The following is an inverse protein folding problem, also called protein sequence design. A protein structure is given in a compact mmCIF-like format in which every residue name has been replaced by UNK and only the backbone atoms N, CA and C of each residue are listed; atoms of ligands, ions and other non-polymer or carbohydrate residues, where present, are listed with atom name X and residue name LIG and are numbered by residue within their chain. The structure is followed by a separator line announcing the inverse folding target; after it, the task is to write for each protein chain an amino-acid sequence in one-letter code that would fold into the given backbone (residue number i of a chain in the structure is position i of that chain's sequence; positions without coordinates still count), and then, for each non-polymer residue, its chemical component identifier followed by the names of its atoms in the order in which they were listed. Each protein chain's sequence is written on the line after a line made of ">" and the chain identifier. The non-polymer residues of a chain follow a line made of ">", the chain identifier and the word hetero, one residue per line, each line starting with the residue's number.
data_IF_330391457409
#
_entry.id   IF_330391457409
#
_cell.length_a   1.000
_cell.length_b   1.000
_cell.length_c   1.000
_cell.angle_alpha   90.00
_cell.angle_beta   90.00
_cell.angle_gamma   90.00
#
_symmetry.space_group_name_H-M   'P 1'
#
loop_
_entity.id
_entity.type
_entity.pdbx_description
1 polymer ?
#
# COMPACT_ATOMS: atom_id res chain seq x y z
N UNK A 1 -16.71 -15.63 -23.21
CA UNK A 1 -15.83 -16.38 -21.90
C UNK A 1 -14.83 -15.44 -21.69
N UNK A 2 -14.81 -15.05 -20.23
CA UNK A 2 -13.83 -13.95 -19.96
C UNK A 2 -12.16 -14.59 -19.64
N UNK A 3 -11.71 -14.57 -20.31
CA UNK A 3 -10.22 -15.35 -19.99
C UNK A 3 -10.01 -14.69 -18.47
N UNK A 4 -9.74 -15.28 -17.64
CA UNK A 4 -9.12 -15.02 -15.87
C UNK A 4 -8.16 -14.38 -16.21
N UNK A 5 -7.86 -12.94 -15.89
CA UNK A 5 -7.12 -12.27 -15.53
C UNK A 5 -6.08 -13.24 -15.10
N UNK A 6 -4.68 -13.19 -15.70
CA UNK A 6 -3.77 -14.28 -14.45
C UNK A 6 -3.03 -12.81 -13.91
N UNK A 7 -3.75 -13.03 -12.63
CA UNK A 7 -2.81 -12.10 -11.33
C UNK A 7 -1.50 -12.12 -11.35
N UNK A 8 -0.44 -11.23 -11.57
CA UNK A 8 1.13 -11.35 -11.53
C UNK A 8 1.42 -11.11 -10.33
N UNK A 9 2.72 -11.64 -10.41
CA UNK A 9 3.65 -11.49 -9.07
C UNK A 9 4.04 -10.20 -8.85
N UNK A 10 3.93 -9.41 -9.49
CA UNK A 10 4.08 -7.71 -9.10
C UNK A 10 2.09 -7.24 -8.63
N UNK A 11 1.20 -8.20 -9.32
CA UNK A 11 0.58 -7.43 -8.61
C UNK A 11 0.14 -7.80 -7.00
N UNK A 12 0.44 -9.06 -7.18
CA UNK A 12 0.68 -9.84 -5.73
C UNK A 12 1.60 -9.39 -4.59
N UNK A 13 2.64 -8.74 -5.26
CA UNK A 13 3.73 -7.74 -3.90
C UNK A 13 2.82 -6.73 -3.50
N UNK A 14 2.25 -5.80 -4.71
CA UNK A 14 1.75 -4.90 -5.07
C UNK A 14 0.63 -4.53 -3.80
N UNK A 15 -0.03 -5.46 -3.60
CA UNK A 15 -1.05 -5.58 -2.34
C UNK A 15 -0.27 -6.08 -0.81
N UNK A 16 0.54 -6.89 -0.61
CA UNK A 16 1.36 -7.26 0.26
C UNK A 16 2.42 -6.30 1.09
N UNK A 17 2.99 -5.47 0.49
CA UNK A 17 3.97 -4.91 0.53
C UNK A 17 2.98 -3.22 1.36
N UNK A 18 3.91 -2.69 2.09
CA UNK A 18 3.92 -1.00 2.59
C UNK A 18 4.58 -0.16 2.33
N UNK A 19 3.97 1.25 2.20
CA UNK A 19 4.74 2.25 1.96
C UNK A 19 5.68 2.34 2.93
N UNK A 20 6.08 1.96 4.00
CA UNK A 20 7.19 2.06 4.64
C UNK A 20 8.47 1.46 4.35
N UNK A 21 8.14 0.32 3.51
CA UNK A 21 9.22 -0.78 3.01
C UNK A 21 9.50 0.30 1.94
N UNK A 22 9.18 0.37 1.24
CA UNK A 22 9.86 1.10 0.22
C UNK A 22 9.80 2.52 0.40
N UNK A 23 9.74 3.64 0.83
CA UNK A 23 9.89 4.77 1.36
C UNK A 23 11.15 4.98 1.37
N UNK A 24 12.02 6.33 0.86
CA UNK A 24 13.09 7.08 1.69
C UNK A 24 12.08 7.51 2.70
N UNK A 25 13.42 7.28 4.23
CA UNK A 25 13.81 7.97 4.95
C UNK A 25 14.48 9.09 5.14
N UNK A 26 15.65 9.47 4.33
CA UNK A 26 16.46 10.53 4.31
C UNK A 26 15.99 11.75 4.10
N UNK A 27 14.67 12.37 4.12
CA UNK A 27 13.93 13.87 3.74
C UNK A 27 15.00 14.98 3.53
N UNK A 28 15.07 15.23 2.69
CA UNK A 28 15.65 16.85 2.43
C UNK A 28 14.54 17.61 3.11
N UNK A 29 14.62 18.54 3.95
CA UNK A 29 13.69 19.21 4.58
C UNK A 29 13.33 20.89 4.20
N UNK A 30 12.21 21.83 4.78
CA UNK A 30 12.51 22.83 4.82
C UNK A 30 11.98 23.55 6.07
N UNK A 31 12.83 24.72 7.36
CA UNK A 31 11.42 25.38 8.30
C UNK A 31 10.60 26.35 8.05
N UNK A 32 9.41 25.94 8.01
CA UNK A 32 8.38 26.77 7.96
C UNK A 32 8.82 28.68 7.98
N UNK A 33 9.81 28.57 9.23
CA UNK A 33 10.80 30.00 9.09
C UNK A 33 11.21 31.16 8.30
N UNK A 34 11.66 29.52 7.16
CA UNK A 34 12.97 30.01 6.44
C UNK A 34 12.11 30.86 5.13
N UNK A 35 13.40 31.43 4.14
CA UNK A 35 13.11 32.53 3.34
C UNK A 35 13.22 31.22 1.93
N UNK A 36 12.44 32.14 1.07
CA UNK A 36 12.60 31.51 -0.34
C UNK A 36 14.26 31.73 -0.81
N UNK A 37 14.60 32.61 -0.16
CA UNK A 37 15.77 32.41 -0.89
C UNK A 37 16.88 31.25 -0.58
N UNK A 38 16.62 30.78 1.03
CA UNK A 38 17.08 29.39 1.28
C UNK A 38 16.37 28.67 0.68
N UNK A 39 15.34 28.80 -0.11
CA UNK A 39 14.67 27.56 -0.40
C UNK A 39 15.36 27.13 -1.95
N UNK A 40 15.86 28.45 -2.41
CA UNK A 40 16.04 28.36 -4.05
C UNK A 40 18.13 27.77 -3.94
N UNK A 41 18.46 28.13 -2.49
CA UNK A 41 19.50 27.91 -2.53
C UNK A 41 19.84 25.89 -2.33
N UNK A 42 19.03 25.82 -1.74
CA UNK A 42 18.38 23.87 -1.07
C UNK A 42 17.84 23.86 -2.33
N UNK A 43 17.34 24.07 -3.41
CA UNK A 43 16.70 23.61 -4.59
C UNK A 43 17.92 23.21 -5.40
N UNK A 44 19.08 24.21 -5.56
CA UNK A 44 19.80 24.30 -6.21
C UNK A 44 21.00 22.97 -6.07
N UNK A 45 21.09 23.02 -4.70
CA UNK A 45 22.65 22.37 -4.32
C UNK A 45 21.74 20.89 -4.16
N UNK A 46 20.76 20.55 -3.87
CA UNK A 46 20.15 19.24 -3.88
C UNK A 46 20.01 18.72 -4.88
N UNK A 47 19.64 19.47 -6.48
CA UNK A 47 19.35 19.39 -7.36
C UNK A 47 17.92 18.66 -7.51
N UNK A 48 17.27 19.38 -6.63
CA UNK A 48 15.72 19.01 -6.11
C UNK A 48 14.57 19.91 -6.59
N UNK A 49 13.31 19.35 -6.84
CA UNK A 49 11.94 20.69 -7.31
C UNK A 49 11.47 21.07 -6.24
N UNK A 50 11.53 20.32 -5.22
CA UNK A 50 10.33 20.44 -4.20
C UNK A 50 11.10 19.68 -2.76
N UNK A 51 10.27 19.93 -1.81
CA UNK A 51 10.78 20.01 -0.56
C UNK A 51 9.39 20.04 0.33
N UNK A 52 9.43 18.62 1.66
CA UNK A 52 8.09 19.69 2.38
C UNK A 52 8.68 20.20 3.42
N UNK A 53 7.43 21.10 3.91
CA UNK A 53 8.28 22.03 4.96
C UNK A 53 7.93 21.50 6.50
N UNK A 54 8.57 21.64 7.54
CA UNK A 54 8.41 21.66 8.62
C UNK A 54 8.36 21.76 10.13
N UNK A 55 7.60 22.14 11.16
CA UNK A 55 7.84 22.57 12.47
C UNK A 55 8.32 21.71 12.84
N UNK A 56 9.76 21.78 13.64
CA UNK A 56 9.43 20.65 14.87
C UNK A 56 9.40 19.88 14.47
N UNK A 57 9.88 18.44 13.41
CA UNK A 57 9.58 17.93 12.75
C UNK A 57 8.53 17.17 12.13
N UNK A 58 7.31 18.05 12.41
CA UNK A 58 5.93 18.15 12.28
C UNK A 58 5.60 18.45 10.66
N UNK A 59 5.32 17.80 9.67
CA UNK A 59 4.90 18.27 8.40
C UNK A 59 3.92 19.15 8.28
N UNK A 60 3.98 20.49 7.98
CA UNK A 60 2.94 21.39 8.33
C UNK A 60 3.04 22.24 6.50
N UNK A 61 4.03 21.46 5.72
CA UNK A 61 3.20 21.72 4.15
C UNK A 61 4.34 21.26 3.37
N UNK A 62 3.99 21.71 1.90
CA UNK A 62 5.25 21.95 0.88
C UNK A 62 5.27 22.82 0.29
N UNK A 63 6.63 23.15 -0.67
CA UNK A 63 7.56 24.35 -1.24
C UNK A 63 8.00 23.90 -2.32
N UNK A 64 7.84 24.31 -3.95
CA UNK A 64 8.70 24.03 -4.89
C UNK A 64 9.09 25.04 -5.63
N UNK A 65 10.15 24.40 -6.77
CA UNK A 65 10.37 25.74 -7.70
C UNK A 65 9.34 26.17 -8.39
N UNK A 66 7.95 25.47 -8.74
CA UNK A 66 6.96 26.42 -9.03
C UNK A 66 6.21 27.45 -8.26
N UNK A 67 6.56 27.51 -6.52
CA UNK A 67 6.51 28.33 -5.92
C UNK A 67 6.96 29.62 -5.46
N UNK A 68 8.68 28.96 -6.00
CA UNK A 68 9.16 30.22 -5.87
C UNK A 68 9.28 31.06 -7.07
N UNK A 69 9.09 30.34 -8.29
CA UNK A 69 8.37 31.47 -9.49
C UNK A 69 7.21 32.40 -9.46
N UNK A 70 5.97 31.98 -8.94
CA UNK A 70 5.22 32.53 -7.97
C UNK A 70 5.68 33.66 -7.43
N UNK A 71 6.68 33.23 -6.24
CA UNK A 71 6.77 34.08 -5.67
C UNK A 71 7.54 35.27 -6.38
N UNK A 72 8.79 34.55 -6.80
CA UNK A 72 9.21 36.46 -7.43
C UNK A 72 8.17 37.47 -9.00
N UNK A 73 6.94 36.57 -8.80
CA UNK A 73 6.39 37.15 -9.84
C UNK A 73 5.89 38.24 -9.16
N UNK A 74 5.33 38.33 -7.83
CA UNK A 74 4.73 38.91 -6.88
C UNK A 74 5.56 40.29 -6.40
N UNK A 75 6.64 40.47 -6.73
CA UNK A 75 7.50 41.59 -6.28
C UNK A 75 8.18 41.50 -5.02
N UNK A 76 7.67 40.47 -3.94
CA UNK A 76 8.50 40.73 -2.64
C UNK A 76 9.20 38.89 -3.24
N UNK A 77 10.22 38.94 -3.36
CA UNK A 77 11.28 37.64 -4.06
C UNK A 77 11.94 36.91 -2.64
N UNK A 78 11.66 37.43 -1.64
CA UNK A 78 11.91 36.89 -0.22
C UNK A 78 11.46 36.76 0.93
N UNK A 79 10.24 36.46 0.55
CA UNK A 79 9.49 36.00 1.75
C UNK A 79 9.25 34.46 2.13
N UNK A 80 8.39 34.84 3.21
CA UNK A 80 8.80 33.07 4.27
C UNK A 80 8.30 32.17 3.84
N UNK A 81 8.65 31.07 3.73
CA UNK A 81 8.37 29.86 3.02
C UNK A 81 6.70 29.41 3.33
N UNK A 82 6.64 30.03 4.69
CA UNK A 82 4.94 29.29 5.21
C UNK A 82 3.77 30.54 4.41
N UNK A 83 4.27 31.63 3.69
CA UNK A 83 3.72 32.23 2.85
C UNK A 83 3.20 31.98 1.43
N UNK A 84 3.82 30.67 0.72
CA UNK A 84 3.59 30.08 -0.19
C UNK A 84 3.27 28.86 -0.90
N UNK A 85 4.22 28.09 1.19
CA UNK A 85 3.69 26.31 1.08
C UNK A 85 2.27 26.42 0.39
N UNK A 86 2.02 24.74 0.27
CA UNK A 86 0.94 24.09 0.16
C UNK A 86 0.52 23.75 1.21
N UNK A 87 -0.46 23.89 1.71
CA UNK A 87 -0.75 23.51 3.27
C UNK A 87 -1.61 21.91 3.10
N UNK A 88 -2.50 21.90 2.12
CA UNK A 88 -3.28 20.78 2.01
C UNK A 88 -2.10 19.94 1.49
N UNK A 89 -1.87 18.53 2.08
CA UNK A 89 -1.13 18.27 1.64
C UNK A 89 -1.32 16.74 1.55
N UNK A 90 -1.23 15.92 0.37
CA UNK A 90 -1.74 14.26 0.34
C UNK A 90 -0.48 13.81 0.95
N UNK A 91 -0.66 12.96 2.00
CA UNK A 91 0.38 11.99 2.31
C UNK A 91 0.01 10.83 2.60
N UNK A 92 0.79 9.93 2.60
CA UNK A 92 0.73 8.33 2.97
C UNK A 92 1.15 7.86 4.44
N UNK A 93 0.54 7.10 5.54
CA UNK A 93 1.51 6.53 6.42
C UNK A 93 2.22 5.51 6.28
N UNK A 94 3.10 5.44 6.85
CA UNK A 94 4.24 4.55 6.54
C UNK A 94 3.41 3.05 6.59
N UNK A 95 2.46 2.74 7.30
CA UNK A 95 1.64 0.98 7.37
C UNK A 95 0.67 0.92 6.13
N UNK A 96 0.51 2.27 5.53
CA UNK A 96 -0.45 2.37 4.30
C UNK A 96 0.47 1.41 3.57
N UNK A 97 -1.62 0.42 2.91
CA UNK A 97 -0.63 -0.59 2.00
C UNK A 97 -0.41 -0.19 0.70
N UNK A 98 1.05 -0.56 -0.30
CA UNK A 98 1.35 0.08 -1.46
C UNK A 98 0.56 0.25 -2.76
N UNK A 99 -0.82 -0.50 -2.89
CA UNK A 99 -1.40 -0.47 -3.51
C UNK A 99 -2.09 0.71 -3.80
N UNK A 100 -2.63 2.06 -2.88
CA UNK A 100 -3.28 2.53 -2.81
C UNK A 100 -2.25 4.13 -3.12
N UNK A 101 -0.90 3.47 -2.71
CA UNK A 101 0.06 4.54 -3.33
C UNK A 101 0.23 4.47 -4.98
N UNK A 102 0.25 3.51 -5.44
CA UNK A 102 0.23 3.10 -6.83
C UNK A 102 -1.11 4.28 -7.64
N UNK A 103 -2.32 3.88 -6.79
CA UNK A 103 -4.01 4.25 -7.32
C UNK A 103 -3.68 5.47 -7.15
N UNK A 104 -3.05 6.29 -6.31
CA UNK A 104 -3.24 7.75 -5.56
C UNK A 104 -2.31 8.60 -7.08
N UNK A 105 -0.97 7.99 -7.24
CA UNK A 105 0.39 8.02 -8.37
C UNK A 105 -0.48 8.15 -9.55
N UNK A 106 -1.46 7.59 -10.04
CA UNK A 106 -2.05 7.91 -10.62
C UNK A 106 -3.08 8.87 -11.23
N UNK A 107 -3.98 8.94 -9.90
CA UNK A 107 -5.15 9.83 -9.96
C UNK A 107 -4.35 11.15 -9.97
N UNK A 108 -3.66 11.20 -9.17
CA UNK A 108 -3.22 12.78 -9.23
C UNK A 108 -2.19 12.84 -9.81
N UNK A 109 -1.29 12.25 -10.62
CA UNK A 109 -0.01 12.60 -11.65
C UNK A 109 0.98 13.34 -10.87
N UNK A 110 1.13 13.40 -9.14
CA UNK A 110 1.85 13.46 -8.82
C UNK A 110 3.50 13.13 -8.60
N UNK A 111 4.54 13.91 -8.51
CA UNK A 111 5.87 13.12 -8.37
C UNK A 111 6.12 12.54 -7.45
N UNK A 112 5.71 12.71 -6.31
CA UNK A 112 6.31 12.41 -4.90
C UNK A 112 5.09 12.59 -4.06
N UNK A 113 4.81 11.85 -3.06
CA UNK A 113 4.24 12.13 -1.55
C UNK A 113 4.97 11.84 -0.22
N UNK A 114 4.49 12.56 0.77
CA UNK A 114 5.59 12.52 1.83
C UNK A 114 4.66 11.55 2.21
N UNK A 115 5.23 10.98 3.60
CA UNK A 115 5.17 9.72 4.37
C UNK A 115 4.95 10.40 5.42
N UNK A 116 3.82 9.76 6.29
CA UNK A 116 4.02 9.64 7.81
C UNK A 116 4.18 8.80 8.60
N UNK A 117 4.57 8.91 9.59
CA UNK A 117 4.70 7.83 11.01
C UNK A 117 3.57 7.76 11.67
N UNK A 118 2.94 6.79 11.62
CA UNK A 118 1.58 7.07 11.97
C UNK A 118 1.56 6.36 13.41
N UNK A 119 2.81 5.96 14.16
CA UNK A 119 3.02 6.60 15.78
C UNK A 119 3.23 7.79 16.19
N UNK A 120 3.97 8.67 15.58
CA UNK A 120 4.75 9.77 16.20
C UNK A 120 3.91 10.93 15.05
N UNK A 121 2.91 10.67 14.00
CA UNK A 121 2.66 11.89 13.49
C UNK A 121 3.26 12.43 12.52
N UNK A 122 5.16 12.52 12.97
CA UNK A 122 5.78 12.91 12.22
C UNK A 122 5.92 12.87 10.59
N UNK A 123 6.98 13.03 10.15
CA UNK A 123 7.47 13.07 9.09
C UNK A 123 8.39 11.99 8.81
N UNK A 124 8.34 10.93 8.37
CA UNK A 124 9.13 9.32 8.04
C UNK A 124 9.80 9.33 6.97
N UNK A 125 9.18 9.88 5.66
CA UNK A 125 9.68 9.97 4.57
C UNK A 125 9.21 10.13 3.35
N UNK A 126 9.49 10.28 2.37
CA UNK A 126 8.87 10.31 1.07
C UNK A 126 8.88 8.82 0.23
N UNK A 127 8.15 9.21 -0.48
CA UNK A 127 7.59 7.67 -1.49
C UNK A 127 7.66 8.41 -3.13
N UNK A 128 8.57 7.64 -4.18
CA UNK A 128 8.25 8.26 -5.69
C UNK A 128 7.83 6.91 -6.44
N UNK A 129 7.50 7.19 -7.48
CA UNK A 129 7.25 5.94 -9.01
C UNK A 129 8.47 5.09 -8.59
N UNK A 130 9.75 5.74 -8.74
CA UNK A 130 10.76 5.07 -8.85
C UNK A 130 11.39 4.49 -7.60
N UNK A 131 11.09 4.70 -6.49
CA UNK A 131 11.32 4.50 -4.88
C UNK A 131 10.27 2.96 -5.21
N UNK A 132 8.87 3.07 -5.39
CA UNK A 132 8.04 2.05 -5.53
C UNK A 132 8.57 0.49 -6.51
N UNK A 133 9.08 1.08 -7.56
CA UNK A 133 9.64 0.05 -8.62
C UNK A 133 11.04 -0.82 -7.92
N UNK A 134 12.04 0.11 -7.38
CA UNK A 134 13.40 -0.39 -6.93
C UNK A 134 12.66 -1.39 -5.15
N UNK A 135 11.84 -1.07 -4.57
CA UNK A 135 11.22 -1.98 -4.06
C UNK A 135 10.43 -3.13 -4.17
N UNK A 136 9.91 -3.24 -5.20
CA UNK A 136 9.50 -4.18 -6.04
C UNK A 136 10.34 -5.03 -6.54
N UNK A 137 11.35 -4.75 -7.57
CA UNK A 137 12.72 -5.51 -7.87
C UNK A 137 13.83 -5.97 -6.66
N UNK A 138 13.53 -5.32 -5.33
CA UNK A 138 14.50 -5.52 -4.38
C UNK A 138 13.19 -6.97 -3.50
N UNK A 139 12.11 -7.12 -3.34
CA UNK A 139 11.68 -7.89 -2.79
C UNK A 139 11.25 -9.16 -3.76
N UNK A 140 11.15 -9.09 -5.35
CA UNK A 140 10.99 -10.18 -6.30
C UNK A 140 12.32 -11.11 -5.91
N UNK A 141 13.62 -10.08 -5.81
CA UNK A 141 15.05 -10.96 -5.30
C UNK A 141 14.94 -11.61 -4.33
N UNK A 142 14.31 -10.68 -2.69
CA UNK A 142 14.04 -12.01 -2.09
C UNK A 142 13.37 -13.15 -1.98
N UNK A 143 12.34 -13.00 -2.52
CA UNK A 143 11.00 -14.06 -2.89
C UNK A 143 11.84 -15.27 -3.56
N UNK A 144 12.47 -14.69 -4.78
CA UNK A 144 13.22 -15.75 -5.73
C UNK A 144 14.31 -16.91 -4.69
N UNK A 145 14.90 -16.39 -3.97
CA UNK A 145 15.74 -16.72 -3.03
C UNK A 145 14.84 -17.33 -2.33
N UNK A 146 13.83 -17.23 -1.67
CA UNK A 146 13.28 -18.12 -0.39
C UNK A 146 12.29 -18.90 -1.03
N UNK A 147 11.90 -18.91 -2.46
CA UNK A 147 11.40 -20.01 -3.48
C UNK A 147 12.24 -20.99 -3.81
N UNK A 148 13.43 -20.95 -4.22
CA UNK A 148 14.65 -21.41 -4.36
C UNK A 148 14.78 -22.92 -3.05
N UNK A 149 14.92 -22.68 -2.05
CA UNK A 149 15.23 -22.86 -0.64
C UNK A 149 13.45 -24.09 -0.43
N UNK A 150 12.55 -23.26 -0.60
CA UNK A 150 11.76 -24.22 -0.13
C UNK A 150 11.14 -25.09 -1.52
N UNK A 151 11.35 -25.24 -2.60
CA UNK A 151 11.86 -25.98 -3.64
C UNK A 151 12.67 -27.76 -3.33
N UNK A 152 14.12 -26.96 -2.74
CA UNK A 152 14.32 -27.73 -2.22
C UNK A 152 13.97 -29.06 -1.19
N UNK A 153 12.72 -28.23 -0.34
CA UNK A 153 12.15 -29.02 0.96
C UNK A 153 11.08 -29.95 0.31
N UNK A 154 10.19 -29.31 -1.04
CA UNK A 154 8.96 -30.04 -1.22
C UNK A 154 9.53 -31.15 -2.29
N UNK A 155 10.25 -31.28 -2.78
CA UNK A 155 10.77 -32.35 -3.77
C UNK A 155 11.06 -33.53 -2.37
N UNK A 156 11.63 -33.35 -1.06
CA UNK A 156 11.48 -34.58 -0.60
C UNK A 156 10.75 -34.57 0.31
N UNK A 157 9.34 -34.12 0.56
CA UNK A 157 8.63 -34.60 1.71
C UNK A 157 7.25 -34.26 1.79
N UNK A 158 5.99 -33.91 0.42
CA UNK A 158 4.84 -33.08 0.41
C UNK A 158 4.29 -34.03 -0.36
N UNK A 159 4.23 -35.38 -0.40
CA UNK A 159 3.61 -36.13 -1.44
C UNK A 159 2.49 -36.75 -0.43
N UNK A 160 2.61 -36.64 0.55
CA UNK A 160 1.65 -37.34 2.10
C UNK A 160 0.88 -36.52 2.87
N UNK A 161 0.60 -34.91 2.70
CA UNK A 161 -0.28 -34.27 3.36
C UNK A 161 -1.50 -34.30 2.87
N UNK A 162 -1.94 -34.43 1.67
CA UNK A 162 -2.51 -34.11 0.73
C UNK A 162 -3.61 -35.74 0.80
N UNK A 163 -3.65 -36.09 2.42
CA UNK A 163 -4.48 -37.33 2.01
C UNK A 163 -6.25 -36.87 1.79
N UNK A 164 -6.96 -37.76 0.82
CA UNK A 164 -7.99 -37.96 -0.01
C UNK A 164 -9.20 -37.29 1.20
N UNK A 165 -9.79 -36.74 1.39
CA UNK A 165 -11.03 -36.04 2.19
C UNK A 165 -10.53 -35.16 3.30
N UNK A 166 -9.29 -34.52 3.71
CA UNK A 166 -9.19 -33.64 4.97
C UNK A 166 -9.93 -32.51 4.04
N UNK A 167 -11.05 -31.72 4.92
CA UNK A 167 -11.43 -30.04 4.63
C UNK A 167 -10.81 -29.66 5.71
N UNK A 168 -9.52 -28.47 5.55
CA UNK A 168 -9.62 -27.61 6.60
C UNK A 168 -10.36 -26.24 6.48
N UNK A 169 -10.65 -25.69 7.74
CA UNK A 169 -10.84 -24.35 8.15
C UNK A 169 -10.32 -23.62 8.41
N UNK A 170 -9.21 -22.44 8.07
CA UNK A 170 -8.89 -21.23 8.66
C UNK A 170 -9.63 -20.34 9.01
N UNK A 171 -9.48 -19.43 10.12
CA UNK A 171 -10.20 -18.61 10.83
C UNK A 171 -9.60 -17.27 11.24
N UNK A 172 -10.31 -16.14 11.14
CA UNK A 172 -9.51 -14.89 11.03
C UNK A 172 -10.04 -13.72 12.06
N UNK A 173 -10.03 -13.13 12.96
CA UNK A 173 -10.96 -11.93 13.03
C UNK A 173 -9.87 -10.83 12.51
N UNK A 174 -11.31 -10.17 11.86
CA UNK A 174 -10.62 -8.55 11.10
C UNK A 174 -11.00 -7.91 12.16
N UNK A 175 -10.57 -6.46 12.39
CA UNK A 175 -10.97 -5.36 13.31
C UNK A 175 -10.97 -4.49 12.51
N UNK A 176 -12.03 -3.81 12.51
CA UNK A 176 -12.62 -2.71 12.25
C UNK A 176 -12.13 -1.11 12.42
N UNK A 177 -11.40 -0.32 11.42
CA UNK A 177 -10.74 0.96 11.67
C UNK A 177 -8.88 0.44 11.69
N UNK A 178 -8.94 -0.75 12.05
CA UNK A 178 -7.71 -0.76 12.46
C UNK A 178 -7.06 -0.14 11.15
N UNK A 179 -5.80 0.60 10.89
CA UNK A 179 -5.60 0.55 9.40
C UNK A 179 -3.71 -0.15 9.95
N UNK A 180 -3.36 -0.04 10.54
CA UNK A 180 -2.13 -0.44 11.02
C UNK A 180 -2.26 -2.24 10.66
N UNK A 181 -2.89 -2.77 10.46
CA UNK A 181 -3.08 -3.79 10.49
C UNK A 181 -3.63 -4.43 9.75
N UNK A 182 -4.66 -3.67 8.30
CA UNK A 182 -5.13 -4.16 7.42
C UNK A 182 -4.17 -4.72 6.20
N UNK A 183 -5.17 -5.90 5.87
CA UNK A 183 -3.83 -6.93 4.67
C UNK A 183 -3.34 -7.97 5.66
N UNK A 184 -3.25 -8.11 6.91
CA UNK A 184 -2.51 -8.82 8.10
C UNK A 184 -2.89 -10.38 8.18
N UNK A 185 -4.29 -10.02 7.88
CA UNK A 185 -5.36 -11.37 7.54
C UNK A 185 -5.11 -11.71 6.17
N UNK A 186 -5.48 -11.39 5.17
CA UNK A 186 -5.18 -12.09 4.02
C UNK A 186 -3.85 -12.56 4.01
N UNK A 187 -2.59 -11.40 4.70
CA UNK A 187 -1.24 -12.30 4.60
C UNK A 187 -1.10 -13.55 5.78
N UNK A 188 -1.66 -14.03 6.53
CA UNK A 188 -1.81 -15.37 7.24
C UNK A 188 -2.25 -15.55 6.91
N UNK A 189 -3.66 -15.31 5.88
CA UNK A 189 -3.97 -16.89 4.99
C UNK A 189 -3.55 -17.51 3.87
N UNK A 190 -2.65 -16.04 3.15
CA UNK A 190 -1.66 -16.40 1.92
C UNK A 190 -0.45 -17.15 2.69
N UNK A 191 0.10 -17.14 4.18
CA UNK A 191 1.53 -17.84 4.60
C UNK A 191 0.89 -19.33 5.03
N UNK A 192 -0.36 -19.21 5.84
CA UNK A 192 -0.98 -20.60 5.75
C UNK A 192 -1.28 -21.89 4.86
N UNK A 193 -1.88 -20.91 3.28
CA UNK A 193 -1.77 -21.77 2.35
C UNK A 193 -0.58 -21.91 1.77
N UNK A 194 0.44 -21.20 1.49
CA UNK A 194 1.38 -21.55 1.06
C UNK A 194 2.43 -23.01 1.50
N UNK A 195 2.23 -23.21 2.89
CA UNK A 195 2.67 -23.90 3.84
C UNK A 195 1.59 -25.17 3.71
N UNK A 196 0.32 -25.49 3.27
CA UNK A 196 -0.27 -26.31 2.67
C UNK A 196 0.10 -26.61 1.38
N UNK A 197 1.18 -26.04 0.60
CA UNK A 197 1.11 -26.67 -0.95
C UNK A 197 0.84 -26.25 -1.59
N UNK A 198 -0.07 -24.93 -1.07
CA UNK A 198 -1.10 -24.87 -2.79
C UNK A 198 -0.30 -23.88 -4.01
N UNK A 199 -0.41 -23.98 -4.70
CA UNK A 199 0.34 -23.77 -5.96
C UNK A 199 0.42 -22.20 -5.96
N UNK A 200 1.06 -21.79 -6.93
CA UNK A 200 1.92 -19.80 -6.36
C UNK A 200 0.47 -19.49 -7.03
N UNK A 201 -0.06 -20.00 -8.23
CA UNK A 201 -1.25 -19.29 -8.99
C UNK A 201 -2.60 -18.57 -8.66
N UNK A 202 -2.64 -20.19 -7.59
CA UNK A 202 -3.62 -20.05 -6.97
C UNK A 202 -3.88 -19.19 -5.81
N UNK A 203 -2.87 -19.09 -5.08
CA UNK A 203 -2.17 -18.87 -4.08
C UNK A 203 -2.76 -17.16 -3.86
N UNK A 204 -2.02 -16.72 -5.04
CA UNK A 204 -1.84 -15.14 -5.86
C UNK A 204 -3.48 -14.59 -5.87
N UNK A 205 -4.36 -15.41 -6.78
CA UNK A 205 -5.81 -14.82 -6.42
C UNK A 205 -6.49 -15.25 -5.36
N UNK A 206 -5.94 -16.06 -4.44
CA UNK A 206 -6.93 -16.01 -2.94
C UNK A 206 -6.34 -14.95 -2.33
N UNK A 207 -5.04 -14.91 -1.91
CA UNK A 207 -4.55 -13.38 -1.31
C UNK A 207 -4.99 -11.94 -1.71
N UNK A 208 -5.09 -12.01 -3.22
CA UNK A 208 -6.02 -10.36 -3.72
C UNK A 208 -6.96 -11.14 -2.94
N UNK A 209 -8.06 -11.37 -3.48
CA UNK A 209 -9.26 -11.65 -3.17
C UNK A 209 -9.70 -11.74 -1.79
N UNK A 210 -8.83 -12.01 -1.10
CA UNK A 210 -8.90 -11.75 0.25
C UNK A 210 -8.87 -10.63 0.98
N UNK A 211 -7.29 -10.14 0.45
CA UNK A 211 -7.10 -8.63 1.02
C UNK A 211 -7.99 -7.64 0.53
N UNK A 212 -8.99 -7.48 -0.25
CA UNK A 212 -10.33 -6.88 -1.43
C UNK A 212 -11.07 -6.86 -0.39
N UNK A 213 -11.48 -8.42 0.07
CA UNK A 213 -12.67 -8.50 1.36
C UNK A 213 -12.28 -7.72 2.69
N UNK A 214 -10.85 -8.14 2.82
CA UNK A 214 -10.23 -7.78 4.70
C UNK A 214 -10.54 -6.45 4.57
N UNK A 215 -10.01 -5.53 3.46
CA UNK A 215 -10.16 -4.19 3.22
C UNK A 215 -11.76 -3.59 3.07
N UNK A 216 -12.24 -4.17 2.32
CA UNK A 216 -13.69 -3.55 2.85
C UNK A 216 -14.34 -3.71 4.42
N UNK A 217 -14.25 -4.68 4.82
CA UNK A 217 -14.67 -5.24 6.32
C UNK A 217 -13.96 -4.16 6.92
N UNK A 218 -12.64 -3.62 6.72
CA UNK A 218 -11.68 -2.73 7.93
C UNK A 218 -12.35 -1.22 7.72
N UNK A 219 -12.82 -0.69 6.65
CA UNK A 219 -12.76 0.57 6.00
C UNK A 219 -14.31 1.02 6.37
N UNK A 220 -15.24 -0.08 5.97
CA UNK A 220 -16.69 0.34 5.96
C UNK A 220 -17.41 -0.20 7.36
N UNK A 221 -17.17 -1.02 8.18
CA UNK A 221 -17.73 -1.45 9.13
C UNK A 221 -16.71 -1.49 10.24
N UNK A 222 -17.10 -1.99 11.27
CA UNK A 222 -17.14 -2.23 12.94
C UNK A 222 -15.64 -3.52 12.85
N UNK A 223 -15.85 -4.29 12.22
CA UNK A 223 -14.72 -5.47 11.53
C UNK A 223 -15.81 -6.60 10.99
N UNK A 224 -14.93 -7.60 11.25
CA UNK A 224 -15.91 -8.83 10.57
C UNK A 224 -14.84 -10.24 11.12
N UNK A 225 -15.00 -11.25 10.02
CA UNK A 225 -14.56 -12.37 9.97
C UNK A 225 -13.83 -13.10 9.22
N UNK A 226 -12.50 -13.48 8.41
CA UNK A 226 -12.21 -13.87 7.51
C UNK A 226 -12.14 -15.77 7.56
N UNK A 227 -13.24 -16.34 6.57
CA UNK A 227 -13.28 -18.12 7.30
C UNK A 227 -12.93 -18.66 5.45
N UNK A 228 -11.16 -19.61 5.51
CA UNK A 228 -11.07 -19.80 4.22
C UNK A 228 -11.59 -21.44 4.34
N UNK A 229 -12.00 -22.17 4.08
CA UNK A 229 -12.94 -23.27 3.22
C UNK A 229 -11.57 -24.33 2.30
N UNK A 230 -10.84 -24.75 2.90
CA UNK A 230 -9.60 -25.32 2.25
C UNK A 230 -10.08 -26.86 1.88
N UNK A 231 -10.79 -27.38 0.38
CA UNK A 231 -10.94 -28.64 0.26
C UNK A 231 -9.99 -28.85 -1.49
N UNK A 232 -9.61 -30.23 -1.11
CA UNK A 232 -8.86 -30.98 -2.58
C UNK A 232 -9.50 -29.95 -4.00
N UNK A 233 -11.15 -30.27 -4.26
CA UNK A 233 -11.21 -29.29 -5.52
C UNK A 233 -11.61 -27.92 -5.50
N UNK A 234 -11.44 -26.85 -4.24
CA UNK A 234 -12.13 -25.86 -4.12
C UNK A 234 -11.24 -25.12 -2.95
N UNK A 235 -11.19 -23.73 -2.72
CA UNK A 235 -10.57 -22.54 -1.92
C UNK A 235 -12.09 -21.42 -1.74
N UNK A 236 -12.71 -22.08 -0.93
CA UNK A 236 -14.07 -21.39 -0.77
C UNK A 236 -13.27 -19.62 0.78
N UNK A 237 -13.38 -19.00 0.18
CA UNK A 237 -12.94 -17.77 0.85
C UNK A 237 -14.43 -16.55 1.54
N UNK A 238 -14.43 -16.79 2.74
CA UNK A 238 -15.89 -15.92 3.09
C UNK A 238 -15.21 -14.88 4.12
N UNK A 239 -15.97 -13.38 3.97
CA UNK A 239 -15.43 -12.47 4.94
C UNK A 239 -17.36 -11.94 4.95
N UNK A 240 -17.13 -12.18 6.64
CA UNK A 240 -18.57 -11.66 6.99
C UNK A 240 -18.16 -10.54 8.07
N UNK A 241 -18.92 -9.07 7.69
CA UNK A 241 -18.62 -8.14 8.58
C UNK A 241 -20.55 -8.02 9.43
N UNK A 242 -19.99 -6.87 10.05
CA UNK A 242 -21.52 -6.25 10.34
C UNK A 242 -21.74 -4.73 10.29
N UNK A 243 -21.14 -4.20 9.11
CA UNK A 243 -21.18 -3.36 8.49
C UNK A 243 -22.70 -2.32 8.28
N UNK A 244 -23.25 -1.31 7.75
CA UNK A 244 -24.82 -1.24 7.13
C UNK A 244 -25.10 -1.71 6.10
N UNK A 245 -24.61 -2.62 5.39
CA UNK A 245 -24.85 -3.62 4.29
C UNK A 245 -24.86 -2.72 3.02
N UNK A 246 -24.84 -2.96 1.95
CA UNK A 246 -24.92 -2.98 0.80
C UNK A 246 -26.60 -2.44 0.43
N UNK A 247 -27.18 -0.96 -0.02
CA UNK A 247 -28.11 -0.92 0.03
C UNK A 247 -29.24 -1.89 -1.75
N UNK A 248 -28.69 -1.60 -2.93
CA UNK A 248 -28.48 -2.60 -3.30
C UNK A 248 -27.14 -3.65 -4.34
N UNK A 249 -27.45 -4.72 -3.36
CA UNK A 249 -26.35 -5.85 -4.22
C UNK A 249 -26.25 -6.00 -5.37
N UNK A 250 -27.16 -5.98 -6.35
CA UNK A 250 -27.55 -6.01 -7.63
C UNK A 250 -27.05 -4.99 -8.65
N UNK A 251 -26.92 -3.67 -7.83
CA UNK A 251 -26.26 -2.60 -8.94
C UNK A 251 -24.52 -2.45 -7.91
N UNK A 252 -24.60 -2.88 -6.98
CA UNK A 252 -23.05 -3.11 -6.72
C UNK A 252 -21.86 -3.71 -7.42
N UNK A 253 -22.84 -5.12 -8.11
CA UNK A 253 -22.27 -6.07 -8.90
C UNK A 253 -22.24 -5.73 -10.35
N UNK A 254 -22.25 -4.57 -10.52
CA UNK A 254 -22.28 -3.99 -11.74
C UNK A 254 -21.25 -2.71 -12.10
N UNK A 255 -19.86 -3.28 -13.20
CA UNK A 255 -19.34 -2.13 -13.68
C UNK A 255 -19.52 -1.14 -13.21
N UNK A 256 -18.41 -0.15 -12.41
CA UNK A 256 -18.80 1.26 -12.51
C UNK A 256 -19.70 1.91 -10.63
N UNK A 257 -19.98 0.61 -10.24
CA UNK A 257 -21.15 0.70 -8.57
C UNK A 257 -20.24 -0.15 -8.24
N UNK A 258 -19.55 -1.25 -8.36
CA UNK A 258 -18.58 -1.71 -7.65
C UNK A 258 -17.15 -1.15 -6.94
N UNK A 259 -16.55 -1.51 -5.48
CA UNK A 259 -15.36 -0.90 -5.74
C UNK A 259 -14.16 -1.50 -5.69
N UNK A 260 -14.20 -2.86 -6.74
CA UNK A 260 -13.09 -3.09 -7.67
C UNK A 260 -12.94 -2.12 -9.30
N UNK A 261 -11.69 -2.04 -8.95
CA UNK A 261 -11.52 -1.38 -10.39
C UNK A 261 -10.96 -1.85 -11.38
N UNK A 262 -11.64 -1.30 -12.65
CA UNK A 262 -11.96 -2.48 -13.92
C UNK A 262 -10.80 -3.42 -14.69
#
# INVERSE_FOLDING_TARGET
>A
MARLKEVTKVQELIYEMKVGQVMIRDVITIGIDSRMSDLRNLLREKRISGVPVVDDDQLVGLVSIEDFIKCLADENPDCFVEEQMTRDVKTFYDTDPLVHAVEEFEHYGYGRFPVIDRQTGKLAGIITKGDIVRGLLNKMEIDYHEEETQRWLIDHSFEEIITDKASFTLRYDIIGKDFDRAGETSSKLKKALKRMGIPPDILRRVAIAAYEAEMNAVLYTDGGKLVARVTPERIAVEVSDSGPGIEDITKAMKPGFSTATD
#
